data_IF_504874415783
#
_entry.id   IF_504874415783
#
_cell.length_a   1.000
_cell.length_b   1.000
_cell.length_c   1.000
_cell.angle_alpha   90.00
_cell.angle_beta   90.00
_cell.angle_gamma   90.00
#
_symmetry.space_group_name_H-M   'P 1'
#
loop_
_entity.id
_entity.type
_entity.pdbx_description
1 polymer ?
2 non-polymer ?
3 non-polymer ?
4 non-polymer ?
5 non-polymer ?
6 water ?
#
# COMPACT_ATOMS: atom_id res chain seq x y z
N UNK A 9 21.24 7.32 -21.21
CA UNK A 9 21.53 7.52 -19.78
C UNK A 9 22.18 6.26 -19.23
N UNK A 10 23.21 5.78 -19.92
CA UNK A 10 23.92 4.52 -19.62
C UNK A 10 23.88 4.14 -18.15
N UNK A 11 23.19 3.05 -17.88
CA UNK A 11 23.15 2.43 -16.56
C UNK A 11 22.29 3.22 -15.56
N UNK A 12 22.32 2.78 -14.31
CA UNK A 12 21.40 3.26 -13.29
C UNK A 12 22.08 4.12 -12.21
N UNK A 13 21.30 5.03 -11.62
CA UNK A 13 21.76 5.85 -10.51
C UNK A 13 21.69 5.10 -9.19
N UNK A 14 22.78 5.11 -8.43
CA UNK A 14 22.85 4.40 -7.16
C UNK A 14 22.76 5.34 -5.96
N UNK A 15 22.06 4.90 -4.93
CA UNK A 15 21.88 5.71 -3.72
C UNK A 15 22.38 4.98 -2.47
N UNK A 16 22.29 3.66 -2.47
CA UNK A 16 22.65 2.88 -1.30
C UNK A 16 23.73 1.85 -1.59
N UNK A 17 24.88 2.31 -2.06
CA UNK A 17 26.03 1.44 -2.23
C UNK A 17 26.56 1.00 -0.87
N UNK A 18 26.39 1.87 0.13
CA UNK A 18 26.86 1.62 1.49
C UNK A 18 25.82 0.88 2.33
N UNK A 19 24.78 0.38 1.67
CA UNK A 19 23.70 -0.31 2.36
C UNK A 19 24.19 -1.59 3.05
N UNK A 20 24.13 -1.59 4.37
CA UNK A 20 24.54 -2.75 5.17
C UNK A 20 23.46 -3.13 6.16
N UNK A 21 23.02 -4.39 6.11
CA UNK A 21 22.04 -4.89 7.05
C UNK A 21 22.70 -5.14 8.41
N UNK A 22 22.32 -4.33 9.40
CA UNK A 22 22.92 -4.39 10.73
C UNK A 22 22.78 -5.77 11.36
N UNK A 23 21.59 -6.34 11.25
CA UNK A 23 21.33 -7.70 11.73
C UNK A 23 20.61 -8.50 10.66
N UNK A 24 21.16 -9.67 10.33
CA UNK A 24 20.58 -10.52 9.30
C UNK A 24 19.72 -11.62 9.91
N UNK A 25 18.89 -12.25 9.08
CA UNK A 25 17.95 -13.26 9.55
C UNK A 25 18.62 -14.53 10.06
N UNK A 26 19.94 -14.59 9.95
CA UNK A 26 20.70 -15.75 10.39
C UNK A 26 21.19 -15.62 11.83
N UNK A 27 21.17 -14.40 12.35
CA UNK A 27 21.64 -14.14 13.71
C UNK A 27 20.50 -13.72 14.63
N UNK A 28 19.34 -13.45 14.04
CA UNK A 28 18.15 -13.06 14.80
C UNK A 28 16.90 -13.69 14.21
N UNK A 29 15.75 -13.34 14.79
CA UNK A 29 14.48 -13.84 14.29
C UNK A 29 14.13 -13.19 12.96
N UNK A 30 13.83 -14.01 11.94
CA UNK A 30 13.50 -13.53 10.59
C UNK A 30 12.32 -12.57 10.58
N UNK A 31 12.31 -11.64 9.63
CA UNK A 31 11.27 -10.63 9.57
C UNK A 31 10.43 -10.75 8.30
N UNK A 32 9.11 -10.70 8.49
CA UNK A 32 8.17 -10.80 7.38
C UNK A 32 7.28 -9.55 7.33
N UNK A 33 7.45 -8.75 6.29
CA UNK A 33 6.69 -7.51 6.15
C UNK A 33 5.80 -7.51 4.92
N UNK A 34 4.53 -7.16 5.12
CA UNK A 34 3.60 -7.03 4.01
C UNK A 34 3.26 -5.57 3.75
N UNK A 35 3.74 -5.06 2.62
CA UNK A 35 3.45 -3.69 2.21
C UNK A 35 2.22 -3.66 1.31
N UNK A 36 1.12 -3.13 1.83
CA UNK A 36 -0.11 -3.02 1.04
C UNK A 36 -0.21 -1.65 0.40
N UNK A 37 0.01 -1.61 -0.91
CA UNK A 37 -0.11 -0.36 -1.66
C UNK A 37 -1.59 -0.10 -1.98
N UNK A 38 -2.19 0.81 -1.24
CA UNK A 38 -3.59 1.15 -1.44
C UNK A 38 -3.84 1.87 -2.74
N UNK A 39 -5.11 2.10 -3.06
CA UNK A 39 -5.47 2.76 -4.30
C UNK A 39 -6.68 3.68 -4.12
N UNK A 40 -6.45 4.97 -4.33
CA UNK A 40 -7.52 5.96 -4.43
C UNK A 40 -8.32 6.16 -3.13
N UNK A 41 -7.90 5.47 -2.07
CA UNK A 41 -8.53 5.65 -0.77
C UNK A 41 -8.03 6.96 -0.13
N UNK A 42 -8.94 7.74 0.41
CA UNK A 42 -8.55 9.00 1.04
C UNK A 42 -8.86 9.01 2.53
N UNK A 43 -8.06 9.76 3.29
CA UNK A 43 -8.18 9.78 4.74
C UNK A 43 -9.45 10.48 5.20
N UNK A 44 -10.00 11.32 4.34
CA UNK A 44 -11.20 12.09 4.67
C UNK A 44 -12.40 11.18 4.92
N UNK A 45 -12.43 10.05 4.23
CA UNK A 45 -13.53 9.09 4.38
C UNK A 45 -13.12 7.88 5.20
N UNK A 46 -11.98 7.98 5.86
CA UNK A 46 -11.54 6.94 6.79
C UNK A 46 -12.19 7.15 8.14
N UNK A 47 -12.92 6.15 8.61
CA UNK A 47 -13.67 6.24 9.86
C UNK A 47 -12.76 6.51 11.05
N UNK A 48 -11.54 6.02 10.98
CA UNK A 48 -10.58 6.21 12.07
C UNK A 48 -9.93 7.58 12.02
N UNK A 49 -10.33 8.40 11.04
CA UNK A 49 -9.84 9.77 10.93
C UNK A 49 -10.97 10.77 11.16
N UNK A 50 -12.11 10.28 11.64
CA UNK A 50 -13.22 11.13 12.01
C UNK A 50 -14.43 11.07 11.09
N UNK A 51 -14.39 10.17 10.11
CA UNK A 51 -15.50 10.03 9.18
C UNK A 51 -16.71 9.43 9.89
N UNK A 52 -17.88 9.99 9.62
CA UNK A 52 -19.10 9.60 10.33
C UNK A 52 -19.50 8.16 10.06
N UNK A 53 -19.26 7.69 8.84
CA UNK A 53 -19.60 6.32 8.48
C UNK A 53 -18.50 5.34 8.89
N UNK A 54 -18.90 4.15 9.32
CA UNK A 54 -17.96 3.11 9.68
C UNK A 54 -17.41 2.44 8.43
N UNK A 55 -16.51 3.14 7.74
CA UNK A 55 -15.93 2.63 6.50
C UNK A 55 -14.87 1.57 6.77
N UNK A 56 -14.24 1.65 7.93
CA UNK A 56 -13.23 0.67 8.32
C UNK A 56 -13.55 0.03 9.67
N UNK A 57 -14.57 -0.83 9.71
CA UNK A 57 -15.02 -1.45 10.96
C UNK A 57 -13.95 -2.31 11.65
N UNK A 58 -13.29 -3.17 10.89
CA UNK A 58 -12.26 -4.05 11.45
C UNK A 58 -11.07 -3.26 11.95
N UNK A 59 -10.64 -2.27 11.17
CA UNK A 59 -9.48 -1.45 11.52
C UNK A 59 -9.78 -0.55 12.72
N UNK A 60 -10.99 -0.01 12.77
CA UNK A 60 -11.42 0.85 13.88
C UNK A 60 -11.29 0.12 15.21
N UNK A 61 -11.66 -1.16 15.22
CA UNK A 61 -11.61 -1.93 16.45
C UNK A 61 -10.16 -2.25 16.82
N UNK A 62 -9.33 -2.51 15.82
CA UNK A 62 -7.92 -2.81 16.07
C UNK A 62 -7.20 -1.57 16.59
N UNK A 63 -7.65 -0.41 16.13
CA UNK A 63 -7.15 0.86 16.63
C UNK A 63 -7.71 1.11 18.02
N UNK A 64 -9.01 0.87 18.19
CA UNK A 64 -9.67 1.05 19.47
C UNK A 64 -9.15 0.11 20.54
N UNK A 65 -8.57 -1.00 20.12
CA UNK A 65 -7.96 -1.95 21.04
C UNK A 65 -6.45 -1.73 21.10
N UNK A 66 -5.94 -0.89 20.21
CA UNK A 66 -4.53 -0.58 20.17
C UNK A 66 -3.68 -1.69 19.58
N UNK A 67 -4.14 -2.25 18.47
CA UNK A 67 -3.40 -3.33 17.81
C UNK A 67 -2.68 -2.80 16.57
N UNK A 68 -3.35 -1.92 15.83
CA UNK A 68 -2.70 -1.24 14.72
C UNK A 68 -2.67 0.26 15.02
N UNK A 69 -1.74 0.98 14.41
CA UNK A 69 -1.58 2.40 14.68
C UNK A 69 -2.06 3.26 13.51
N UNK A 70 -2.76 4.35 13.83
CA UNK A 70 -3.22 5.28 12.82
C UNK A 70 -2.36 6.54 12.81
N UNK A 71 -1.84 6.91 11.64
CA UNK A 71 -0.97 8.07 11.52
C UNK A 71 -1.75 9.30 11.08
N UNK A 72 -3.08 9.22 11.16
CA UNK A 72 -3.93 10.34 10.82
C UNK A 72 -3.83 10.75 9.36
N UNK A 73 -3.86 12.05 9.11
CA UNK A 73 -3.80 12.57 7.75
C UNK A 73 -2.37 12.60 7.21
N UNK A 74 -2.04 11.61 6.39
CA UNK A 74 -0.73 11.53 5.76
C UNK A 74 -0.80 12.13 4.36
N UNK A 75 0.23 12.90 3.98
CA UNK A 75 0.24 13.56 2.69
C UNK A 75 0.84 12.69 1.59
N UNK A 76 0.12 12.55 0.49
CA UNK A 76 0.61 11.80 -0.65
C UNK A 76 1.60 12.63 -1.46
N UNK A 77 2.52 11.96 -2.15
CA UNK A 77 3.54 12.62 -2.94
C UNK A 77 3.01 13.07 -4.29
N UNK A 78 1.92 12.46 -4.73
CA UNK A 78 1.30 12.78 -6.01
C UNK A 78 -0.19 12.55 -6.00
N UNK A 79 -0.83 12.81 -7.14
CA UNK A 79 -2.28 12.66 -7.24
C UNK A 79 -2.66 11.61 -8.29
N UNK A 80 -1.67 10.87 -8.77
CA UNK A 80 -1.92 9.81 -9.75
C UNK A 80 -1.08 8.57 -9.45
N UNK A 81 -1.57 7.42 -9.89
CA UNK A 81 -0.91 6.15 -9.61
C UNK A 81 0.45 6.04 -10.28
N UNK A 82 0.55 6.51 -11.52
CA UNK A 82 1.78 6.44 -12.28
C UNK A 82 2.87 7.34 -11.70
N UNK A 83 2.44 8.39 -10.99
CA UNK A 83 3.38 9.32 -10.37
C UNK A 83 3.77 8.87 -8.97
N UNK A 84 2.78 8.45 -8.18
CA UNK A 84 2.97 8.18 -6.76
C UNK A 84 3.75 6.90 -6.48
N UNK A 85 3.30 5.79 -7.07
CA UNK A 85 3.87 4.48 -6.77
C UNK A 85 5.40 4.38 -6.94
N UNK A 86 5.97 4.93 -8.04
CA UNK A 86 7.43 4.87 -8.10
C UNK A 86 8.10 5.73 -7.04
N UNK A 87 7.46 6.84 -6.67
CA UNK A 87 8.02 7.75 -5.68
C UNK A 87 7.91 7.20 -4.25
N UNK A 88 6.92 6.32 -4.05
CA UNK A 88 6.72 5.70 -2.74
C UNK A 88 7.90 4.81 -2.37
N UNK A 89 8.58 4.27 -3.38
CA UNK A 89 9.71 3.38 -3.15
C UNK A 89 11.03 4.05 -3.55
N UNK A 90 10.95 5.31 -3.96
CA UNK A 90 12.13 6.06 -4.39
C UNK A 90 12.92 6.58 -3.19
N UNK A 91 14.21 6.82 -3.40
CA UNK A 91 15.05 7.43 -2.37
C UNK A 91 14.92 8.95 -2.43
N UNK A 92 14.40 9.44 -3.55
CA UNK A 92 14.17 10.87 -3.74
C UNK A 92 12.89 11.29 -3.06
N UNK A 93 12.94 12.40 -2.33
CA UNK A 93 11.76 12.94 -1.70
C UNK A 93 10.79 13.46 -2.74
N UNK A 94 9.55 13.71 -2.35
CA UNK A 94 8.54 14.23 -3.28
C UNK A 94 8.96 15.58 -3.85
N UNK A 95 9.86 16.26 -3.15
CA UNK A 95 10.32 17.58 -3.56
C UNK A 95 11.36 17.53 -4.66
N UNK A 96 12.05 16.40 -4.77
CA UNK A 96 13.09 16.22 -5.79
C UNK A 96 12.83 15.00 -6.68
N UNK A 97 11.69 14.34 -6.46
CA UNK A 97 11.30 13.20 -7.28
C UNK A 97 10.88 13.63 -8.68
N UNK A 98 11.42 12.95 -9.68
CA UNK A 98 11.01 13.18 -11.06
C UNK A 98 10.44 11.89 -11.65
N UNK A 99 9.16 11.94 -12.05
CA UNK A 99 8.45 10.75 -12.51
C UNK A 99 9.02 10.22 -13.83
N UNK A 100 9.63 11.10 -14.62
CA UNK A 100 10.13 10.73 -15.93
C UNK A 100 11.49 10.05 -15.86
N UNK A 101 12.19 10.22 -14.74
CA UNK A 101 13.52 9.65 -14.58
C UNK A 101 13.59 8.70 -13.37
N UNK A 102 12.44 8.27 -12.90
CA UNK A 102 12.37 7.39 -11.72
C UNK A 102 12.98 6.03 -12.00
N UNK A 103 12.94 5.61 -13.26
CA UNK A 103 13.47 4.31 -13.66
C UNK A 103 14.99 4.31 -13.73
N UNK A 104 15.59 5.49 -13.68
CA UNK A 104 17.04 5.63 -13.76
C UNK A 104 17.70 5.41 -12.40
N UNK A 105 16.95 5.68 -11.34
CA UNK A 105 17.48 5.53 -9.98
C UNK A 105 17.15 4.17 -9.39
N UNK A 106 18.03 3.66 -8.54
CA UNK A 106 17.74 2.44 -7.80
C UNK A 106 16.73 2.79 -6.70
N UNK A 107 15.81 1.87 -6.42
CA UNK A 107 14.83 2.08 -5.37
C UNK A 107 15.09 1.19 -4.16
N UNK A 108 14.21 1.27 -3.17
CA UNK A 108 14.36 0.51 -1.94
C UNK A 108 14.17 -0.98 -2.20
N UNK A 109 13.32 -1.32 -3.17
CA UNK A 109 13.10 -2.71 -3.53
C UNK A 109 14.38 -3.30 -4.12
N UNK A 110 15.04 -2.53 -4.99
CA UNK A 110 16.32 -2.92 -5.56
C UNK A 110 17.33 -3.20 -4.46
N UNK A 111 17.43 -2.27 -3.51
CA UNK A 111 18.38 -2.39 -2.40
C UNK A 111 18.07 -3.60 -1.54
N UNK A 112 16.83 -3.73 -1.09
CA UNK A 112 16.41 -4.84 -0.25
C UNK A 112 16.63 -6.18 -0.93
N UNK A 113 16.26 -6.27 -2.20
CA UNK A 113 16.47 -7.49 -2.98
C UNK A 113 17.96 -7.80 -3.09
N UNK A 114 18.76 -6.77 -3.31
CA UNK A 114 20.20 -6.94 -3.44
C UNK A 114 20.81 -7.45 -2.13
N UNK A 115 20.40 -6.85 -1.01
CA UNK A 115 20.94 -7.22 0.29
C UNK A 115 20.49 -8.61 0.74
N UNK A 116 19.49 -9.16 0.07
CA UNK A 116 19.08 -10.54 0.32
C UNK A 116 17.68 -10.73 0.87
N UNK A 117 16.80 -9.76 0.64
CA UNK A 117 15.42 -9.87 1.09
C UNK A 117 14.54 -10.44 -0.02
N UNK A 118 13.78 -11.48 0.30
CA UNK A 118 12.89 -12.12 -0.67
C UNK A 118 11.70 -11.21 -0.99
N UNK A 119 11.74 -10.59 -2.15
CA UNK A 119 10.69 -9.67 -2.57
C UNK A 119 9.65 -10.37 -3.45
N UNK A 120 8.38 -10.12 -3.18
CA UNK A 120 7.30 -10.64 -4.01
C UNK A 120 6.22 -9.58 -4.21
N UNK A 121 6.05 -9.15 -5.46
CA UNK A 121 5.05 -8.15 -5.79
C UNK A 121 3.84 -8.78 -6.47
N UNK A 122 2.71 -8.79 -5.77
CA UNK A 122 1.45 -9.25 -6.35
C UNK A 122 0.57 -8.05 -6.67
N UNK A 123 0.16 -7.93 -7.93
CA UNK A 123 -0.52 -6.73 -8.40
C UNK A 123 -1.95 -6.98 -8.85
N UNK A 124 -2.89 -6.22 -8.29
CA UNK A 124 -4.28 -6.27 -8.70
C UNK A 124 -4.74 -4.89 -9.18
N UNK A 125 -3.79 -4.09 -9.63
CA UNK A 125 -4.07 -2.72 -10.04
C UNK A 125 -3.71 -2.48 -11.51
N UNK A 126 -2.42 -2.48 -11.81
CA UNK A 126 -1.93 -2.29 -13.17
C UNK A 126 -0.54 -2.90 -13.30
N UNK A 127 0.43 -2.27 -12.66
CA UNK A 127 1.80 -2.78 -12.60
C UNK A 127 2.59 -2.05 -11.54
N UNK A 128 3.85 -2.46 -11.34
CA UNK A 128 4.69 -1.86 -10.33
C UNK A 128 5.18 -0.47 -10.73
N UNK A 129 4.76 -0.02 -11.91
CA UNK A 129 5.13 1.28 -12.44
C UNK A 129 6.64 1.44 -12.56
N UNK A 130 7.31 0.36 -12.94
CA UNK A 130 8.75 0.39 -13.17
C UNK A 130 9.60 0.02 -11.97
N UNK A 131 8.96 -0.15 -10.81
CA UNK A 131 9.66 -0.46 -9.58
C UNK A 131 10.29 -1.85 -9.62
N UNK A 132 9.57 -2.81 -10.19
CA UNK A 132 10.00 -4.21 -10.20
C UNK A 132 10.79 -4.58 -11.44
N UNK A 133 11.13 -3.58 -12.25
CA UNK A 133 11.76 -3.81 -13.55
C UNK A 133 13.11 -4.52 -13.50
N UNK A 134 13.97 -4.12 -12.57
CA UNK A 134 15.32 -4.68 -12.51
C UNK A 134 15.38 -6.01 -11.76
N UNK A 135 14.25 -6.40 -11.17
CA UNK A 135 14.15 -7.69 -10.48
C UNK A 135 13.62 -8.76 -11.43
N UNK A 136 13.94 -10.04 -11.16
CA UNK A 136 13.45 -11.17 -11.95
C UNK A 136 11.94 -11.14 -12.18
N UNK A 137 11.51 -11.49 -13.38
CA UNK A 137 10.11 -11.43 -13.76
C UNK A 137 9.22 -12.33 -12.91
N UNK A 138 9.82 -13.38 -12.34
CA UNK A 138 9.07 -14.34 -11.55
C UNK A 138 8.70 -13.78 -10.17
N UNK A 139 9.33 -12.67 -9.80
CA UNK A 139 9.06 -12.05 -8.50
C UNK A 139 7.89 -11.07 -8.61
N UNK A 140 7.43 -10.82 -9.83
CA UNK A 140 6.21 -10.06 -10.07
C UNK A 140 5.12 -10.98 -10.58
N UNK A 141 3.99 -11.01 -9.88
CA UNK A 141 2.90 -11.92 -10.24
C UNK A 141 1.62 -11.17 -10.58
N UNK A 142 1.11 -11.43 -11.78
CA UNK A 142 -0.12 -10.80 -12.25
C UNK A 142 -1.35 -11.33 -11.51
N UNK A 143 -2.17 -10.43 -10.98
CA UNK A 143 -3.36 -10.84 -10.25
C UNK A 143 -4.61 -10.05 -10.63
N UNK A 144 -4.54 -9.33 -11.74
CA UNK A 144 -5.73 -8.64 -12.25
C UNK A 144 -6.50 -9.54 -13.20
N UNK A 145 -5.95 -10.71 -13.49
CA UNK A 145 -6.61 -11.69 -14.33
C UNK A 145 -6.61 -13.09 -13.72
N UNK A 146 -7.60 -13.90 -14.12
CA UNK A 146 -7.64 -15.31 -13.72
C UNK A 146 -6.59 -16.08 -14.50
N UNK A 147 -6.36 -17.37 -14.19
CA UNK A 147 -5.32 -18.16 -14.91
C UNK A 147 -5.35 -18.38 -16.37
N UNK A 148 -6.51 -18.95 -16.67
CA UNK A 148 -6.92 -19.20 -18.06
C UNK A 148 -6.70 -18.03 -18.78
N UNK A 149 -7.12 -16.98 -18.09
CA UNK A 149 -6.96 -15.84 -18.89
C UNK A 149 -5.42 -15.36 -18.62
N UNK A 150 -4.40 -16.24 -18.42
CA UNK A 150 -3.00 -16.02 -18.07
C UNK A 150 -2.68 -15.18 -16.85
N UNK A 151 -3.50 -15.30 -15.81
CA UNK A 151 -3.25 -14.59 -14.57
C UNK A 151 -2.89 -15.56 -13.44
N UNK A 152 -3.23 -15.17 -12.22
CA UNK A 152 -2.95 -16.01 -11.06
C UNK A 152 -4.09 -15.99 -10.06
N UNK A 153 -4.89 -14.92 -10.08
CA UNK A 153 -5.97 -14.76 -9.12
C UNK A 153 -7.07 -15.78 -9.31
N UNK A 154 -7.41 -16.47 -8.22
CA UNK A 154 -8.45 -17.51 -8.27
C UNK A 154 -9.78 -16.97 -7.76
N UNK A 155 -9.78 -15.72 -7.33
CA UNK A 155 -11.00 -15.07 -6.86
C UNK A 155 -11.39 -13.94 -7.80
N UNK A 156 -12.06 -14.30 -8.89
CA UNK A 156 -12.47 -13.34 -9.91
C UNK A 156 -13.96 -13.48 -10.22
N UNK A 157 -14.42 -14.72 -10.27
CA UNK A 157 -15.81 -15.01 -10.61
C UNK A 157 -16.70 -15.01 -9.37
N UNK A 158 -16.73 -13.88 -8.68
CA UNK A 158 -17.57 -13.71 -7.50
C UNK A 158 -18.47 -12.49 -7.68
N UNK A 159 -18.52 -11.99 -8.90
CA UNK A 159 -19.27 -10.78 -9.22
C UNK A 159 -19.67 -10.77 -10.69
N UNK A 160 -20.72 -10.01 -11.05
CA UNK A 160 -21.20 -9.94 -12.43
C UNK A 160 -20.16 -9.39 -13.42
N UNK A 161 -19.11 -8.76 -12.92
CA UNK A 161 -18.12 -8.13 -13.78
C UNK A 161 -16.89 -9.01 -13.96
N UNK A 162 -16.86 -10.12 -13.24
CA UNK A 162 -15.73 -11.04 -13.25
C UNK A 162 -14.40 -10.33 -12.96
N UNK A 163 -14.48 -9.32 -12.09
CA UNK A 163 -13.30 -8.58 -11.68
C UNK A 163 -12.59 -9.28 -10.53
N UNK A 164 -11.30 -9.52 -10.70
CA UNK A 164 -10.50 -10.18 -9.67
C UNK A 164 -10.45 -9.34 -8.39
N UNK A 165 -10.54 -10.01 -7.25
CA UNK A 165 -10.54 -9.32 -5.97
C UNK A 165 -9.18 -9.34 -5.30
N UNK A 166 -8.92 -8.35 -4.46
CA UNK A 166 -7.64 -8.19 -3.79
C UNK A 166 -7.34 -9.36 -2.85
N UNK A 167 -8.39 -9.95 -2.29
CA UNK A 167 -8.24 -11.08 -1.37
C UNK A 167 -7.64 -12.30 -2.07
N UNK A 168 -7.67 -12.30 -3.39
CA UNK A 168 -7.08 -13.37 -4.18
C UNK A 168 -5.56 -13.36 -4.10
N UNK A 169 -5.00 -12.21 -3.71
CA UNK A 169 -3.55 -12.07 -3.58
C UNK A 169 -3.05 -12.74 -2.31
N UNK A 170 -3.96 -13.10 -1.42
CA UNK A 170 -3.61 -13.75 -0.16
C UNK A 170 -3.60 -15.26 -0.32
N UNK A 171 -4.04 -15.74 -1.49
CA UNK A 171 -4.14 -17.17 -1.75
C UNK A 171 -2.77 -17.79 -2.02
N UNK A 172 -2.48 -18.88 -1.32
CA UNK A 172 -1.22 -19.62 -1.47
C UNK A 172 -0.01 -18.70 -1.28
N UNK A 173 -0.12 -17.79 -0.34
CA UNK A 173 0.97 -16.87 -0.03
C UNK A 173 2.00 -17.56 0.88
N UNK A 174 1.59 -18.69 1.45
CA UNK A 174 2.45 -19.47 2.32
C UNK A 174 3.59 -20.12 1.55
N UNK A 175 3.36 -20.37 0.27
CA UNK A 175 4.34 -21.03 -0.58
C UNK A 175 5.63 -20.21 -0.69
N UNK A 176 5.48 -18.93 -1.00
CA UNK A 176 6.62 -18.04 -1.13
C UNK A 176 7.34 -17.88 0.20
N UNK A 177 6.59 -17.94 1.29
CA UNK A 177 7.16 -17.81 2.63
C UNK A 177 7.99 -19.05 2.99
N UNK A 178 7.43 -20.23 2.72
CA UNK A 178 8.12 -21.48 3.01
C UNK A 178 9.36 -21.66 2.15
N UNK A 179 9.39 -21.00 1.01
CA UNK A 179 10.53 -21.09 0.09
C UNK A 179 11.69 -20.21 0.56
N UNK A 180 11.38 -19.23 1.40
CA UNK A 180 12.39 -18.30 1.89
C UNK A 180 12.31 -18.13 3.40
N UNK A 181 12.15 -19.24 4.12
CA UNK A 181 11.99 -19.20 5.56
C UNK A 181 13.28 -18.78 6.28
N UNK A 182 14.42 -18.98 5.61
CA UNK A 182 15.71 -18.68 6.21
C UNK A 182 16.13 -17.22 6.08
N UNK A 183 15.26 -16.40 5.51
CA UNK A 183 15.62 -15.01 5.23
C UNK A 183 14.45 -14.05 5.42
N UNK A 184 14.77 -12.76 5.53
CA UNK A 184 13.75 -11.71 5.64
C UNK A 184 12.93 -11.65 4.37
N UNK A 185 11.63 -11.41 4.52
CA UNK A 185 10.72 -11.40 3.38
C UNK A 185 9.88 -10.13 3.32
N UNK A 186 9.85 -9.51 2.15
CA UNK A 186 8.95 -8.39 1.90
C UNK A 186 7.96 -8.74 0.80
N UNK A 187 6.68 -8.70 1.14
CA UNK A 187 5.63 -8.97 0.16
C UNK A 187 4.82 -7.70 -0.11
N UNK A 188 4.84 -7.25 -1.35
CA UNK A 188 4.08 -6.07 -1.74
C UNK A 188 2.80 -6.48 -2.44
N UNK A 189 1.67 -5.98 -1.93
CA UNK A 189 0.37 -6.24 -2.54
C UNK A 189 -0.21 -4.96 -3.12
N UNK A 190 -0.19 -4.84 -4.44
CA UNK A 190 -0.77 -3.66 -5.09
C UNK A 190 -2.27 -3.84 -5.23
N UNK A 191 -3.02 -2.96 -4.58
CA UNK A 191 -4.46 -3.15 -4.41
C UNK A 191 -5.28 -2.44 -5.49
N UNK A 192 -6.39 -3.07 -5.87
CA UNK A 192 -7.35 -2.45 -6.78
C UNK A 192 -8.06 -1.31 -6.04
N UNK A 193 -8.48 -1.59 -4.81
CA UNK A 193 -9.03 -0.59 -3.92
C UNK A 193 -10.21 0.18 -4.45
N UNK A 194 -10.15 1.50 -4.30
CA UNK A 194 -11.24 2.39 -4.69
C UNK A 194 -11.02 3.04 -6.05
N UNK A 195 -10.49 2.26 -7.00
CA UNK A 195 -10.28 2.78 -8.34
C UNK A 195 -11.60 3.15 -9.00
N UNK A 196 -11.68 4.37 -9.50
CA UNK A 196 -12.89 4.85 -10.14
C UNK A 196 -12.80 4.83 -11.65
N UNK A 197 -13.83 5.35 -12.33
CA UNK A 197 -15.02 5.95 -11.70
C UNK A 197 -16.07 4.92 -11.28
N UNK A 198 -15.95 3.69 -11.77
CA UNK A 198 -16.93 2.64 -11.47
C UNK A 198 -16.64 1.99 -10.12
N UNK A 199 -16.89 2.72 -9.04
CA UNK A 199 -16.63 2.23 -7.70
C UNK A 199 -17.48 1.01 -7.35
N UNK A 200 -18.63 0.89 -8.02
CA UNK A 200 -19.59 -0.16 -7.71
C UNK A 200 -19.09 -1.54 -8.15
N UNK A 201 -18.05 -1.57 -8.98
CA UNK A 201 -17.46 -2.83 -9.42
C UNK A 201 -16.32 -3.27 -8.51
N UNK A 202 -15.89 -2.38 -7.62
CA UNK A 202 -14.72 -2.61 -6.80
C UNK A 202 -14.98 -3.53 -5.61
N UNK A 203 -16.24 -3.91 -5.40
CA UNK A 203 -16.60 -4.74 -4.26
C UNK A 203 -17.68 -5.74 -4.59
N UNK A 204 -17.69 -6.86 -3.88
CA UNK A 204 -18.71 -7.89 -4.06
C UNK A 204 -19.98 -7.51 -3.33
N UNK A 205 -21.02 -8.34 -3.47
CA UNK A 205 -22.34 -8.03 -2.92
C UNK A 205 -22.36 -8.00 -1.39
N UNK A 206 -21.32 -8.58 -0.77
CA UNK A 206 -21.26 -8.66 0.68
C UNK A 206 -20.98 -7.30 1.30
N UNK A 207 -20.29 -6.44 0.54
CA UNK A 207 -19.91 -5.12 1.04
C UNK A 207 -20.77 -4.00 0.47
N UNK A 208 -21.96 -4.33 0.00
CA UNK A 208 -22.89 -3.34 -0.53
C UNK A 208 -23.92 -2.94 0.52
N UNK A 209 -23.46 -2.27 1.57
CA UNK A 209 -24.33 -1.93 2.70
C UNK A 209 -24.74 -0.46 2.70
N UNK A 210 -23.94 0.39 2.06
CA UNK A 210 -24.27 1.80 1.94
C UNK A 210 -25.09 2.04 0.68
N UNK A 211 -26.40 2.14 0.85
CA UNK A 211 -27.33 2.21 -0.27
C UNK A 211 -28.11 3.54 -0.27
N UNK A 212 -28.56 3.99 -1.44
CA UNK A 212 -28.38 3.38 -2.77
C UNK A 212 -27.01 3.65 -3.37
N UNK A 213 -26.65 2.89 -4.41
CA UNK A 213 -25.32 2.97 -5.00
C UNK A 213 -25.36 3.45 -6.45
N UNK A 214 -24.53 4.43 -6.78
CA UNK A 214 -24.38 4.87 -8.16
C UNK A 214 -23.73 3.76 -8.97
N UNK A 215 -24.53 3.12 -9.82
CA UNK A 215 -24.06 2.01 -10.63
C UNK A 215 -23.68 2.44 -12.03
N UNK A 216 -22.99 3.58 -12.12
CA UNK A 216 -22.59 4.12 -13.42
C UNK A 216 -21.22 4.79 -13.34
N UNK A 217 -20.60 5.00 -14.50
CA UNK A 217 -19.32 5.67 -14.57
C UNK A 217 -19.51 7.18 -14.72
N UNK A 218 -20.74 7.59 -15.00
CA UNK A 218 -21.08 9.00 -15.11
C UNK A 218 -21.39 9.58 -13.73
N UNK A 219 -20.34 9.81 -12.95
CA UNK A 219 -20.48 10.32 -11.59
C UNK A 219 -21.10 11.71 -11.57
N UNK A 220 -20.90 12.47 -12.65
CA UNK A 220 -21.42 13.83 -12.74
C UNK A 220 -22.94 13.83 -12.89
N UNK A 221 -23.50 12.71 -13.31
CA UNK A 221 -24.96 12.60 -13.46
C UNK A 221 -25.61 12.10 -12.18
N UNK A 222 -25.00 11.13 -11.53
CA UNK A 222 -25.49 10.61 -10.27
C UNK A 222 -25.42 11.67 -9.19
N UNK A 223 -26.36 11.61 -8.24
CA UNK A 223 -26.29 12.46 -7.05
C UNK A 223 -25.01 12.13 -6.29
N UNK A 224 -24.33 13.15 -5.78
CA UNK A 224 -23.07 12.98 -5.06
C UNK A 224 -23.14 11.88 -4.00
N UNK A 225 -24.27 11.77 -3.33
CA UNK A 225 -24.43 10.83 -2.23
C UNK A 225 -24.34 9.37 -2.71
N UNK A 226 -24.98 9.07 -3.84
CA UNK A 226 -24.97 7.71 -4.36
C UNK A 226 -23.56 7.30 -4.80
N UNK A 227 -22.79 8.27 -5.25
CA UNK A 227 -21.40 8.02 -5.65
C UNK A 227 -20.54 7.78 -4.41
N UNK A 228 -20.77 8.59 -3.38
CA UNK A 228 -20.07 8.44 -2.11
C UNK A 228 -20.34 7.07 -1.49
N UNK A 229 -21.59 6.63 -1.58
CA UNK A 229 -21.98 5.31 -1.10
C UNK A 229 -21.16 4.20 -1.75
N UNK A 230 -21.02 4.26 -3.06
CA UNK A 230 -20.22 3.30 -3.80
C UNK A 230 -18.77 3.34 -3.35
N UNK A 231 -18.25 4.56 -3.21
CA UNK A 231 -16.88 4.76 -2.76
C UNK A 231 -16.66 4.19 -1.36
N UNK A 232 -17.63 4.43 -0.48
CA UNK A 232 -17.54 3.96 0.90
C UNK A 232 -17.67 2.44 0.98
N UNK A 233 -18.48 1.87 0.11
CA UNK A 233 -18.65 0.42 0.06
C UNK A 233 -17.35 -0.27 -0.38
N UNK A 234 -16.61 0.38 -1.26
CA UNK A 234 -15.32 -0.15 -1.71
C UNK A 234 -14.30 -0.10 -0.57
N UNK A 235 -14.44 0.88 0.31
CA UNK A 235 -13.58 0.98 1.49
C UNK A 235 -13.81 -0.20 2.42
N UNK A 236 -15.08 -0.60 2.56
CA UNK A 236 -15.44 -1.74 3.39
C UNK A 236 -14.73 -3.01 2.94
N UNK A 237 -14.66 -3.20 1.62
CA UNK A 237 -13.97 -4.35 1.05
C UNK A 237 -12.48 -4.29 1.37
N UNK A 238 -11.91 -3.09 1.26
CA UNK A 238 -10.51 -2.88 1.58
C UNK A 238 -10.24 -3.15 3.07
N UNK A 239 -11.15 -2.67 3.92
CA UNK A 239 -11.04 -2.90 5.36
C UNK A 239 -11.04 -4.39 5.68
N UNK A 240 -11.91 -5.14 5.01
CA UNK A 240 -11.97 -6.58 5.17
C UNK A 240 -10.71 -7.23 4.62
N UNK A 241 -10.23 -6.72 3.49
CA UNK A 241 -9.01 -7.22 2.88
C UNK A 241 -7.82 -7.04 3.81
N UNK A 242 -7.70 -5.85 4.40
CA UNK A 242 -6.64 -5.57 5.37
C UNK A 242 -6.77 -6.47 6.59
N UNK A 243 -8.02 -6.77 6.96
CA UNK A 243 -8.28 -7.62 8.12
C UNK A 243 -7.80 -9.04 7.86
N UNK A 244 -8.05 -9.55 6.66
CA UNK A 244 -7.62 -10.89 6.29
C UNK A 244 -6.10 -10.94 6.08
N UNK A 245 -5.54 -9.81 5.67
CA UNK A 245 -4.10 -9.69 5.50
C UNK A 245 -3.39 -9.78 6.85
N UNK A 246 -3.91 -9.04 7.83
CA UNK A 246 -3.37 -9.05 9.19
C UNK A 246 -3.51 -10.43 9.81
N UNK A 247 -4.68 -11.05 9.61
CA UNK A 247 -4.95 -12.39 10.14
C UNK A 247 -3.95 -13.41 9.60
N UNK A 248 -3.58 -13.26 8.33
CA UNK A 248 -2.60 -14.15 7.72
C UNK A 248 -1.22 -13.94 8.34
N UNK A 249 -0.86 -12.69 8.57
CA UNK A 249 0.41 -12.36 9.20
C UNK A 249 0.46 -12.83 10.65
N UNK A 250 -0.69 -12.79 11.31
CA UNK A 250 -0.78 -13.23 12.70
C UNK A 250 -0.57 -14.73 12.82
N UNK A 251 -0.77 -15.44 11.71
CA UNK A 251 -0.59 -16.89 11.68
C UNK A 251 0.88 -17.26 11.56
N UNK A 252 1.72 -16.27 11.24
CA UNK A 252 3.15 -16.50 11.10
C UNK A 252 3.87 -16.24 12.43
N UNK A 253 4.08 -17.30 13.19
CA UNK A 253 4.62 -17.17 14.55
C UNK A 253 6.14 -17.01 14.58
N UNK A 254 6.84 -17.87 13.85
CA UNK A 254 8.31 -17.89 13.88
C UNK A 254 8.94 -16.78 13.05
N UNK A 255 8.29 -15.61 13.03
CA UNK A 255 8.82 -14.44 12.35
C UNK A 255 8.21 -13.16 12.91
N UNK A 256 9.04 -12.15 13.10
CA UNK A 256 8.55 -10.82 13.49
C UNK A 256 7.82 -10.20 12.31
N UNK A 257 6.53 -9.96 12.47
CA UNK A 257 5.69 -9.54 11.35
C UNK A 257 5.27 -8.08 11.44
N UNK A 258 4.92 -7.50 10.29
CA UNK A 258 4.46 -6.13 10.22
C UNK A 258 3.62 -5.88 8.97
N UNK A 259 2.54 -5.13 9.12
CA UNK A 259 1.67 -4.80 8.00
C UNK A 259 1.57 -3.28 7.83
N UNK A 260 2.12 -2.77 6.74
CA UNK A 260 2.12 -1.34 6.47
C UNK A 260 1.18 -1.02 5.32
N UNK A 261 0.19 -0.18 5.58
CA UNK A 261 -0.80 0.18 4.56
C UNK A 261 -0.77 1.68 4.24
N UNK A 262 -0.63 1.99 2.96
CA UNK A 262 -0.73 3.37 2.49
C UNK A 262 -1.39 3.43 1.13
N UNK A 263 -2.32 4.36 0.96
CA UNK A 263 -2.93 4.59 -0.35
C UNK A 263 -1.97 5.41 -1.21
N UNK A 264 -2.01 5.18 -2.52
CA UNK A 264 -1.11 5.89 -3.43
C UNK A 264 -1.50 7.36 -3.56
N UNK A 265 -2.80 7.62 -3.46
CA UNK A 265 -3.32 8.99 -3.51
C UNK A 265 -4.76 9.02 -3.03
N UNK A 266 -5.31 10.22 -2.90
CA UNK A 266 -6.69 10.40 -2.48
C UNK A 266 -7.65 10.41 -3.65
N UNK A 267 -8.82 11.00 -3.45
CA UNK A 267 -9.84 11.06 -4.48
C UNK A 267 -10.82 12.21 -4.25
N UNK A 268 -11.19 12.90 -5.33
CA UNK A 268 -12.19 13.94 -5.26
C UNK A 268 -13.57 13.36 -5.49
N UNK A 269 -14.50 13.69 -4.59
CA UNK A 269 -15.85 13.15 -4.67
C UNK A 269 -16.90 14.26 -4.84
N UNK A 270 -16.74 15.05 -5.90
CA UNK A 270 -17.70 16.09 -6.23
C UNK A 270 -17.46 17.40 -5.49
N UNK A 271 -16.31 17.52 -4.82
CA UNK A 271 -15.97 18.75 -4.13
C UNK A 271 -15.64 19.85 -5.14
N UNK A 272 -16.51 20.86 -5.20
CA UNK A 272 -16.36 21.99 -6.12
C UNK A 272 -16.27 21.53 -7.57
N UNK A 273 -16.97 20.45 -7.90
CA UNK A 273 -17.04 19.96 -9.27
C UNK A 273 -15.85 19.13 -9.69
N UNK A 274 -14.97 18.81 -8.75
CA UNK A 274 -13.81 18.00 -9.05
C UNK A 274 -14.10 16.53 -8.80
N UNK A 275 -13.84 15.69 -9.80
CA UNK A 275 -14.02 14.26 -9.67
C UNK A 275 -12.71 13.52 -9.94
N UNK A 276 -12.65 12.27 -9.51
CA UNK A 276 -11.45 11.44 -9.68
C UNK A 276 -10.20 12.10 -9.12
N UNK A 277 -9.09 11.98 -9.84
CA UNK A 277 -7.81 12.49 -9.37
C UNK A 277 -6.91 12.88 -10.53
N UNK A 278 -5.61 13.01 -10.25
CA UNK A 278 -4.63 13.30 -11.27
C UNK A 278 -4.35 14.77 -11.46
N UNK A 279 -4.99 15.62 -10.66
CA UNK A 279 -4.79 17.06 -10.75
C UNK A 279 -3.40 17.43 -10.22
N UNK A 280 -2.68 18.30 -10.95
CA UNK A 280 -1.33 18.76 -10.60
C UNK A 280 -1.18 19.19 -9.14
N UNK A 281 -0.12 18.72 -8.50
CA UNK A 281 0.12 18.92 -7.07
C UNK A 281 0.02 20.37 -6.62
N UNK A 282 0.39 21.30 -7.50
CA UNK A 282 0.49 22.71 -7.17
C UNK A 282 -0.85 23.31 -6.70
N UNK A 283 -1.93 22.91 -7.34
CA UNK A 283 -3.24 23.47 -7.03
C UNK A 283 -4.30 22.39 -6.83
N UNK A 284 -3.85 21.15 -6.68
CA UNK A 284 -4.76 20.02 -6.49
C UNK A 284 -5.54 20.14 -5.20
N UNK A 285 -6.82 19.72 -5.21
CA UNK A 285 -7.59 19.65 -3.97
C UNK A 285 -6.93 18.69 -3.01
N UNK A 286 -7.02 18.98 -1.71
CA UNK A 286 -6.23 18.24 -0.74
C UNK A 286 -6.87 16.89 -0.43
N UNK A 287 -8.07 16.67 -0.96
CA UNK A 287 -8.71 15.37 -0.90
C UNK A 287 -7.94 14.36 -1.74
N UNK A 288 -7.22 14.85 -2.75
CA UNK A 288 -6.43 13.98 -3.61
C UNK A 288 -5.06 13.70 -3.01
N UNK A 289 -4.65 14.50 -2.04
CA UNK A 289 -3.35 14.35 -1.41
C UNK A 289 -3.46 13.76 0.00
N UNK A 290 -4.69 13.66 0.49
CA UNK A 290 -4.93 13.12 1.84
C UNK A 290 -5.16 11.62 1.81
N UNK A 291 -4.24 10.86 2.38
CA UNK A 291 -4.33 9.40 2.36
C UNK A 291 -4.31 8.80 3.77
N UNK A 292 -4.97 7.66 3.95
CA UNK A 292 -4.92 6.93 5.21
C UNK A 292 -3.64 6.10 5.33
N UNK A 293 -3.13 5.94 6.55
CA UNK A 293 -1.93 5.15 6.77
C UNK A 293 -2.05 4.34 8.05
N UNK A 294 -1.93 3.03 7.92
CA UNK A 294 -2.07 2.13 9.06
C UNK A 294 -0.85 1.22 9.21
N UNK A 295 -0.48 0.93 10.45
CA UNK A 295 0.64 0.04 10.72
C UNK A 295 0.26 -1.00 11.76
N UNK A 296 0.47 -2.28 11.43
CA UNK A 296 0.20 -3.36 12.36
C UNK A 296 1.50 -4.10 12.68
N UNK A 297 1.72 -4.37 13.96
CA UNK A 297 2.91 -5.10 14.39
C UNK A 297 2.54 -6.42 15.06
N UNK A 298 3.33 -7.45 14.80
CA UNK A 298 3.05 -8.77 15.37
C UNK A 298 3.24 -8.79 16.87
N UNK A 299 2.83 -9.89 17.49
CA UNK A 299 3.12 -10.10 18.90
C UNK A 299 4.63 -10.02 19.18
N UNK A 300 4.96 -9.56 20.38
CA UNK A 300 6.33 -9.24 20.85
C UNK A 300 7.25 -8.55 19.81
N UNK A 301 6.69 -7.56 19.10
CA UNK A 301 7.45 -6.82 18.08
C UNK A 301 8.64 -6.05 18.66
N UNK A 302 9.78 -6.10 17.95
CA UNK A 302 11.00 -5.39 18.33
C UNK A 302 10.97 -3.92 17.92
N UNK A 303 9.96 -3.56 17.12
CA UNK A 303 9.88 -2.21 16.57
C UNK A 303 9.01 -1.28 17.40
N UNK A 304 9.19 0.01 17.20
CA UNK A 304 8.41 1.02 17.91
C UNK A 304 7.83 2.04 16.94
N UNK A 305 6.60 2.47 17.20
CA UNK A 305 5.97 3.51 16.38
C UNK A 305 6.67 4.84 16.59
N UNK A 306 7.15 5.41 15.49
CA UNK A 306 7.89 6.67 15.55
C UNK A 306 6.98 7.83 15.89
N UNK A 307 7.53 8.84 16.56
CA UNK A 307 6.81 10.06 16.86
C UNK A 307 6.44 10.79 15.59
N UNK A 308 5.22 11.33 15.55
CA UNK A 308 4.80 12.08 14.40
C UNK A 308 5.40 13.48 14.42
N UNK A 309 6.20 13.81 13.40
CA UNK A 309 6.46 15.23 13.15
C UNK A 309 5.10 15.78 12.79
N UNK A 310 4.80 16.95 13.33
CA UNK A 310 3.52 17.62 13.16
C UNK A 310 3.34 18.01 11.72
N UNK A 311 4.41 18.54 11.13
CA UNK A 311 4.27 18.93 9.75
C UNK A 311 3.45 17.79 9.15
N UNK A 312 3.62 16.63 9.77
CA UNK A 312 2.82 15.46 9.47
C UNK A 312 3.66 14.41 8.78
N UNK A 313 3.12 13.20 8.65
CA UNK A 313 3.80 12.18 7.87
C UNK A 313 3.52 12.37 6.39
N UNK A 314 4.29 11.70 5.55
CA UNK A 314 4.11 11.77 4.11
C UNK A 314 4.52 10.47 3.44
N UNK A 315 4.53 10.48 2.11
CA UNK A 315 4.96 9.31 1.34
C UNK A 315 6.46 9.10 1.44
N UNK A 316 7.19 10.18 1.74
CA UNK A 316 8.65 10.12 1.84
C UNK A 316 9.12 9.25 3.00
N UNK A 317 8.19 8.90 3.89
CA UNK A 317 8.52 8.14 5.09
C UNK A 317 8.52 6.63 4.83
N UNK A 318 8.04 6.22 3.67
CA UNK A 318 7.92 4.79 3.35
C UNK A 318 9.27 4.11 3.19
N UNK A 319 10.12 4.66 2.33
CA UNK A 319 11.45 4.09 2.07
C UNK A 319 12.31 3.96 3.34
N UNK A 320 12.39 5.03 4.17
CA UNK A 320 13.18 4.85 5.40
C UNK A 320 12.55 3.84 6.35
N UNK A 321 11.22 3.72 6.31
CA UNK A 321 10.51 2.78 7.15
C UNK A 321 10.84 1.35 6.77
N UNK A 322 10.75 1.06 5.48
CA UNK A 322 11.04 -0.28 4.96
C UNK A 322 12.48 -0.69 5.28
N UNK A 323 13.40 0.26 5.16
CA UNK A 323 14.80 -0.01 5.46
C UNK A 323 15.00 -0.25 6.96
N UNK A 324 14.30 0.53 7.79
CA UNK A 324 14.37 0.34 9.23
C UNK A 324 13.73 -0.98 9.66
N UNK A 325 12.73 -1.42 8.91
CA UNK A 325 12.03 -2.66 9.21
C UNK A 325 12.91 -3.89 8.97
N UNK A 326 13.98 -3.71 8.21
CA UNK A 326 14.90 -4.81 7.93
C UNK A 326 16.31 -4.52 8.42
N UNK A 327 16.43 -3.53 9.32
CA UNK A 327 17.71 -3.13 9.89
C UNK A 327 18.75 -2.79 8.84
N UNK A 328 18.31 -2.18 7.74
CA UNK A 328 19.23 -1.73 6.71
C UNK A 328 19.73 -0.32 7.02
N UNK A 329 21.04 -0.17 7.06
CA UNK A 329 21.63 1.13 7.37
C UNK A 329 22.38 1.72 6.19
N UNK A 330 21.95 2.89 5.75
CA UNK A 330 22.62 3.63 4.69
C UNK A 330 22.37 5.11 4.89
N UNK A 331 23.32 5.94 4.47
CA UNK A 331 23.15 7.39 4.59
C UNK A 331 22.23 7.89 3.50
N UNK A 332 21.79 6.99 2.62
CA UNK A 332 20.70 7.27 1.70
C UNK A 332 19.44 7.49 2.51
N UNK A 333 19.38 6.88 3.68
CA UNK A 333 18.35 7.14 4.68
C UNK A 333 19.00 7.27 6.05
N UNK A 334 19.91 8.22 6.18
CA UNK A 334 20.66 8.45 7.43
C UNK A 334 19.71 8.47 8.62
N UNK A 335 18.85 9.48 8.65
CA UNK A 335 17.66 9.46 9.49
C UNK A 335 16.71 10.55 9.02
N UNK A 336 15.83 10.19 8.09
CA UNK A 336 14.70 11.03 7.75
C UNK A 336 13.52 10.49 8.52
N UNK A 337 12.38 11.17 8.44
CA UNK A 337 11.18 10.72 9.13
C UNK A 337 10.71 9.38 8.58
N UNK A 338 10.51 8.42 9.48
CA UNK A 338 9.96 7.12 9.12
C UNK A 338 8.82 6.77 10.08
N UNK A 339 8.08 5.72 9.76
CA UNK A 339 6.97 5.28 10.61
C UNK A 339 7.48 4.45 11.78
N UNK A 340 8.62 3.81 11.59
CA UNK A 340 9.21 2.94 12.61
C UNK A 340 10.62 3.36 12.95
N UNK A 341 10.88 3.57 14.24
CA UNK A 341 12.21 3.94 14.71
C UNK A 341 13.23 2.86 14.40
N UNK A 342 14.43 3.28 13.95
CA UNK A 342 15.51 2.32 13.70
C UNK A 342 15.98 1.69 15.00
N UNK A 343 16.32 0.40 14.93
CA UNK A 343 16.88 -0.27 16.09
C UNK A 343 18.36 0.09 16.21
N UNK A 344 18.98 -0.39 17.28
CA UNK A 344 20.35 -0.04 17.62
C UNK A 344 21.38 -1.08 17.16
X LIG B 1 -13.49 -8.81 14.06
X LIG B 1 -12.23 -9.16 14.72
X LIG B 1 -14.60 -9.12 14.94
X LIG B 1 -13.50 -7.38 13.76
X LIG B 1 -13.61 -9.57 12.82
X LIG C 1 -25.56 5.60 7.05
X LIG C 1 -26.16 4.89 8.17
X LIG C 1 -24.54 4.75 6.43
X LIG C 1 -24.94 6.82 7.53
X LIG C 1 -26.59 5.91 6.07
X LIG D 1 -13.42 1.31 -14.28
X LIG D 1 -13.34 1.44 -12.82
X LIG D 1 -13.93 -0.03 -14.61
X LIG D 1 -14.34 2.32 -14.80
X LIG D 1 -12.09 1.49 -14.85
X LIG E 1 7.37 -7.28 -14.74
X LIG E 1 8.75 -7.52 -15.00
X LIG E 1 7.23 -5.99 -13.93
X LIG E 1 8.36 -5.19 -14.12
X LIG E 1 5.99 -5.25 -14.40
X LIG E 1 5.82 -4.08 -13.63
X LIG F 1 -3.97 6.50 -12.58
X LIG F 1 -4.51 5.13 -12.92
X LIG F 1 -2.49 6.55 -12.85
X LIG F 1 -4.24 6.79 -11.12
X LIG F 1 -4.66 7.54 -13.43
X LIG G 1 -21.30 2.70 -17.15
X LIG G 1 -20.67 1.98 -16.34
X LIG G 1 -22.54 2.75 -17.00
X LIG G 1 -20.61 3.46 -18.25
#
# INVERSE_FOLDING_TARGET
MSYKNATKPTETIMHANDAIQKTTASTRKPRLVVMVVGETARADHASFNGYQRATFPHMDKLIGLGQVHNFGNVTSCGTSTAYSVPCMFSYLGAEKYDVDTADYHENVIDTLDRLGVAILWRDNNSDSKGVMNRLPAKQYQDYKNSPLQGGNNTICHTNPYDECRDVGMLVDLDDHVKAHANQDILIVLHQMGNHGPAYYKRYDDEFAQFLPVCTSSELAECERQTVINAYDNALLATDDFLKQTIDWLAAQTHADTAMLYLSDHGESLGEKGVYLHGMPKAFAPKEQLSIPALLWLGADTPFAVANSPTAGFSHDAITPTLLNLFDVSTQATADKTAFVNPLD
SO4 S O1 O2 O3 O4
SO4 S O1 O2 O3 O4
SO4 S O1 O2 O3 O4
GOL C1 O1 C2 O2 C3 O3
PO4 P O1 O2 O3 O4
ACT C O OXT CH3
#
